data_IF_299926783634
#
_entry.id   IF_299926783634
#
_cell.length_a   1.000
_cell.length_b   1.000
_cell.length_c   1.000
_cell.angle_alpha   90.00
_cell.angle_beta   90.00
_cell.angle_gamma   90.00
#
_symmetry.space_group_name_H-M   'P 1'
#
loop_
_entity.id
_entity.type
_entity.pdbx_description
1 polymer ?
#
# COMPACT_ATOMS: atom_id res chain seq x y z
N UNK A 1 -15.29 -7.86 -6.21
CA UNK A 1 -15.32 -7.18 -4.51
C UNK A 1 -13.79 -7.63 -4.14
N UNK A 2 -12.63 -6.72 -4.20
CA UNK A 2 -11.56 -7.17 -3.83
C UNK A 2 -11.71 -7.27 -2.49
N UNK A 3 -11.40 -8.13 -1.46
CA UNK A 3 -11.48 -8.22 -0.05
C UNK A 3 -9.88 -8.45 0.06
N UNK A 4 -9.64 -7.02 0.39
CA UNK A 4 -7.85 -6.13 1.09
C UNK A 4 -7.90 -7.33 2.23
N UNK A 5 -7.29 -7.92 2.78
CA UNK A 5 -7.01 -7.93 4.27
C UNK A 5 -7.01 -7.07 4.80
N UNK A 6 -7.49 -6.74 6.09
CA UNK A 6 -7.79 -5.66 7.12
C UNK A 6 -6.11 -5.06 7.41
N UNK A 7 -6.00 -3.76 7.06
CA UNK A 7 -4.31 -3.64 6.74
C UNK A 7 -4.36 -3.02 8.46
N UNK A 8 -3.07 -3.24 8.91
CA UNK A 8 -2.44 -3.32 10.50
C UNK A 8 -2.53 -1.63 10.03
N UNK A 9 -2.86 -1.16 11.25
CA UNK A 9 -3.37 0.56 11.80
C UNK A 9 -4.81 1.12 11.53
N UNK A 10 -5.55 0.37 10.49
CA UNK A 10 -7.26 0.84 10.04
C UNK A 10 -7.88 1.04 11.23
N UNK A 11 -7.33 0.00 11.99
CA UNK A 11 -8.52 0.63 13.70
C UNK A 11 -8.30 1.54 14.36
N UNK A 12 -6.62 1.88 14.35
CA UNK A 12 -6.38 2.82 14.63
C UNK A 12 -6.46 4.33 14.52
N UNK A 13 -7.41 4.55 13.22
CA UNK A 13 -7.67 5.21 12.38
C UNK A 13 -6.18 6.41 11.79
N UNK A 14 -5.37 6.16 12.06
CA UNK A 14 -3.95 6.20 11.36
C UNK A 14 -4.34 6.12 9.78
N UNK A 15 -4.84 5.71 8.70
CA UNK A 15 -4.93 6.28 7.50
C UNK A 15 -6.48 5.48 7.59
N UNK A 16 -7.48 6.09 6.22
CA UNK A 16 -8.52 5.75 5.70
C UNK A 16 -8.63 5.53 4.26
N UNK A 17 -7.63 5.45 3.77
CA UNK A 17 -7.41 4.82 2.45
C UNK A 17 -5.82 4.35 1.96
N UNK A 18 -5.72 3.59 1.17
CA UNK A 18 -4.87 3.11 0.89
C UNK A 18 -3.29 4.18 0.65
N UNK A 19 -3.35 5.38 -0.12
CA UNK A 19 -2.53 5.97 0.13
C UNK A 19 -2.37 6.38 0.80
N UNK A 20 -3.28 6.43 2.14
CA UNK A 20 -2.73 7.02 3.59
C UNK A 20 -1.77 5.65 4.18
N UNK A 21 -2.07 4.50 4.07
CA UNK A 21 -1.84 3.40 4.61
C UNK A 21 0.11 3.21 3.50
N UNK A 22 -0.26 3.54 2.44
CA UNK A 22 1.30 3.71 2.20
C UNK A 22 2.35 4.98 2.33
N UNK A 23 1.84 6.05 2.84
CA UNK A 23 2.38 6.96 3.55
C UNK A 23 2.51 6.85 4.76
N UNK A 24 2.16 5.96 5.15
CA UNK A 24 2.51 5.63 7.08
C UNK A 24 3.25 4.68 6.92
N UNK A 25 3.49 3.51 6.28
CA UNK A 25 4.47 2.64 6.19
C UNK A 25 5.56 3.24 6.01
N UNK A 26 5.69 3.53 4.40
CA UNK A 26 6.56 4.21 3.75
C UNK A 26 7.77 5.66 4.44
N UNK A 27 6.53 6.23 5.62
CA UNK A 27 7.21 7.51 6.24
C UNK A 27 7.84 8.76 4.98
N UNK A 28 7.49 9.09 4.18
CA UNK A 28 8.16 9.76 3.43
C UNK A 28 6.59 10.02 2.30
N UNK A 29 6.89 11.26 1.18
CA UNK A 29 6.41 10.97 0.23
C UNK A 29 7.00 9.89 -0.67
N UNK A 30 6.15 9.18 -1.54
CA UNK A 30 6.75 8.27 -2.21
C UNK A 30 6.69 8.86 -3.61
N UNK A 31 7.73 7.88 -4.28
CA UNK A 31 7.85 7.74 -5.77
C UNK A 31 7.38 6.80 -6.37
N UNK A 32 7.09 6.81 -7.43
CA UNK A 32 6.77 5.67 -8.49
C UNK A 32 8.35 4.66 -8.47
N UNK A 33 7.62 3.13 -8.11
CA UNK A 33 8.48 2.46 -7.80
C UNK A 33 8.87 2.48 -6.63
N UNK A 34 8.57 2.93 -5.46
CA UNK A 34 8.75 2.93 -3.98
C UNK A 34 7.75 1.50 -3.97
N UNK A 35 8.08 0.70 -2.89
CA UNK A 35 7.05 -0.38 -2.21
C UNK A 35 7.49 -0.88 -0.97
N UNK A 36 7.12 -1.65 -0.48
CA UNK A 36 6.79 -2.04 0.88
C UNK A 36 6.39 -3.44 0.78
N UNK A 37 6.55 -4.40 1.61
CA UNK A 37 5.72 -5.71 1.86
C UNK A 37 4.95 -5.19 3.22
N UNK A 38 3.42 -5.66 3.33
CA UNK A 38 2.93 -5.74 4.72
C UNK A 38 1.76 -6.92 4.71
N UNK A 39 2.01 -7.98 5.73
CA UNK A 39 1.46 -9.30 5.69
C UNK A 39 1.64 -10.32 4.73
N UNK A 40 2.56 -10.20 4.42
CA UNK A 40 3.01 -11.21 2.92
C UNK A 40 2.52 -10.53 2.10
N UNK A 41 2.13 -9.12 1.28
CA UNK A 41 1.65 -8.78 0.40
C UNK A 41 2.23 -7.72 0.12
N UNK A 42 2.77 -7.55 -1.41
CA UNK A 42 3.66 -6.24 -1.45
C UNK A 42 2.78 -5.01 -2.50
N UNK A 43 2.84 -3.92 -1.68
CA UNK A 43 2.55 -2.84 -1.92
C UNK A 43 3.50 -1.78 -2.83
N UNK A 44 2.95 -1.37 -4.51
CA UNK A 44 3.47 -0.89 -4.91
C UNK A 44 3.23 0.31 -6.10
N UNK A 45 3.80 1.58 -5.54
CA UNK A 45 3.07 2.73 -6.00
C UNK A 45 3.72 2.53 -7.41
N UNK A 46 2.85 2.74 -8.66
CA UNK A 46 2.71 2.84 -10.14
C UNK A 46 2.56 4.21 -10.66
N UNK A 47 1.93 4.63 -9.74
CA UNK A 47 1.47 6.09 -10.81
C UNK A 47 1.21 7.52 -9.33
N UNK A 48 2.26 8.82 -9.33
CA UNK A 48 1.44 9.66 -8.39
C UNK A 48 1.17 10.98 -8.92
N UNK A 49 0.20 11.48 -8.90
CA UNK A 49 -0.31 13.21 -9.22
C UNK A 49 0.24 13.61 -8.00
N UNK A 50 0.71 14.77 -8.58
CA UNK A 50 1.70 15.42 -7.62
C UNK A 50 2.35 14.82 -6.57
N UNK A 51 1.63 15.14 -4.99
CA UNK A 51 1.96 14.45 -3.61
C UNK A 51 1.23 13.38 -3.26
N UNK A 52 0.03 13.28 -4.38
CA UNK A 52 -0.96 11.98 -3.92
C UNK A 52 -0.78 11.29 -4.70
N UNK A 53 -0.67 9.60 -4.00
CA UNK A 53 -0.50 8.45 -4.51
C UNK A 53 -2.13 8.20 -5.05
N UNK A 54 -1.97 8.23 -7.18
CA UNK A 54 -3.19 7.66 -7.57
C UNK A 54 -3.42 6.43 -7.79
N UNK A 55 -2.50 5.51 -8.44
CA UNK A 55 -2.18 4.19 -8.81
C UNK A 55 -1.14 3.49 -7.14
N UNK A 56 -1.73 1.66 -6.89
CA UNK A 56 -0.80 1.38 -6.23
C UNK A 56 -1.01 -0.32 -7.03
N UNK A 57 -0.12 -1.12 -6.72
CA UNK A 57 -0.19 -2.39 -7.00
C UNK A 57 -0.18 -3.33 -6.04
N UNK A 58 -0.70 -3.98 -6.17
CA UNK A 58 -0.91 -5.27 -5.08
C UNK A 58 -0.87 -6.41 -5.48
N UNK A 59 0.50 -7.46 -5.29
CA UNK A 59 0.91 -8.15 -5.46
C UNK A 59 0.85 -9.48 -4.28
N UNK A 60 0.05 -10.84 -4.32
CA UNK A 60 0.45 -11.89 -3.46
C UNK A 60 1.43 -12.71 -4.19
N UNK A 61 2.13 -12.66 -3.02
CA UNK A 61 3.57 -14.17 -3.36
C UNK A 61 2.36 -15.42 -3.37
N UNK A 62 1.96 -15.85 -4.38
CA UNK A 62 1.59 -17.30 -4.39
C UNK A 62 2.86 -18.14 -3.65
N UNK A 63 1.89 -18.61 -2.43
CA UNK A 63 3.07 -19.91 -1.93
C UNK A 63 3.00 -20.70 -2.70
N UNK A 64 4.37 -21.24 -3.14
CA UNK A 64 4.66 -22.30 -4.15
C UNK A 64 3.97 -23.36 -4.79
N UNK A 65 3.77 -23.38 -5.66
CA UNK A 65 3.37 -25.07 -6.46
C UNK A 65 4.14 -26.34 -5.46
#
# INVERSE_FOLDING_TARGET
>A
HLQLPKLRGEDSGNFHTVAGFVLSELGKIPRTTDWFIADNVRYEVIDMDGNRVDKVLISFNKKGE
#
